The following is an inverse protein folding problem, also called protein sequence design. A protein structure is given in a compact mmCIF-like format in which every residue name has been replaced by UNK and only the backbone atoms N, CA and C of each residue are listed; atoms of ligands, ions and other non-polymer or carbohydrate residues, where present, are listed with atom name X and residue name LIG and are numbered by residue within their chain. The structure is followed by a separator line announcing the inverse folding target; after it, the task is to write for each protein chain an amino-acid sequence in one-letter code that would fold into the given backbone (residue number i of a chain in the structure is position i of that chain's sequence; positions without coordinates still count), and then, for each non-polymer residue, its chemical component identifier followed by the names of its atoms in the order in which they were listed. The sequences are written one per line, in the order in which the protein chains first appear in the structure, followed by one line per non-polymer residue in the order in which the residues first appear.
data_IF_445658934373
#
_entry.id   IF_445658934373
#
_cell.length_a   1.000
_cell.length_b   1.000
_cell.length_c   1.000
_cell.angle_alpha   90.00
_cell.angle_beta   90.00
_cell.angle_gamma   90.00
#
_symmetry.space_group_name_H-M   'P 1'
#
loop_
_entity.id
_entity.type
_entity.pdbx_description
1 polymer ?
#
# COMPACT_ATOMS: atom_id res chain seq x y z
N UNK A 1 -35.18 -10.96 -13.32
CA UNK A 1 -34.16 -10.89 -12.96
C UNK A 1 -32.99 -10.70 -13.77
N UNK A 2 -32.30 -9.79 -13.84
CA UNK A 2 -31.00 -9.54 -14.86
C UNK A 2 -30.07 -10.46 -13.66
N UNK A 3 -29.47 -11.15 -14.96
CA UNK A 3 -28.60 -12.45 -14.56
C UNK A 3 -27.22 -12.07 -14.41
N UNK A 4 -26.74 -11.74 -12.60
CA UNK A 4 -25.65 -11.45 -12.39
C UNK A 4 -24.63 -12.31 -13.39
N UNK A 5 -23.59 -11.27 -13.91
CA UNK A 5 -22.60 -12.13 -14.80
C UNK A 5 -21.62 -12.21 -14.09
N UNK A 6 -20.76 -13.85 -13.82
CA UNK A 6 -19.96 -14.47 -12.99
C UNK A 6 -18.38 -13.78 -13.75
N UNK A 7 -17.52 -13.44 -13.43
CA UNK A 7 -16.15 -13.03 -13.91
C UNK A 7 -15.29 -14.09 -12.91
N UNK A 8 -14.51 -14.99 -13.77
CA UNK A 8 -13.67 -16.17 -13.82
C UNK A 8 -12.09 -15.15 -12.95
N UNK A 9 -11.62 -15.99 -12.76
CA UNK A 9 -10.10 -16.01 -11.85
C UNK A 9 -9.26 -14.83 -13.19
N UNK A 10 -8.83 -15.42 -14.44
CA UNK A 10 -8.40 -14.59 -15.34
C UNK A 10 -8.68 -13.34 -15.71
N UNK A 11 -10.02 -13.40 -16.05
CA UNK A 11 -11.08 -11.68 -16.32
C UNK A 11 -10.91 -10.87 -15.18
N UNK A 12 -10.66 -11.66 -13.44
CA UNK A 12 -10.30 -10.47 -12.73
C UNK A 12 -8.95 -9.77 -12.63
N UNK A 13 -8.27 -10.86 -12.69
CA UNK A 13 -6.53 -10.78 -13.12
C UNK A 13 -6.26 -9.57 -13.95
N UNK A 14 -6.93 -10.25 -15.46
CA UNK A 14 -6.48 -8.97 -16.29
C UNK A 14 -7.29 -7.71 -16.03
N UNK A 15 -8.60 -7.17 -15.31
CA UNK A 15 -9.23 -6.61 -14.82
C UNK A 15 -7.88 -5.44 -13.63
N UNK A 16 -7.42 -6.09 -12.77
CA UNK A 16 -6.33 -5.50 -11.82
C UNK A 16 -5.05 -5.04 -13.03
N UNK A 17 -4.66 -5.82 -13.50
CA UNK A 17 -3.46 -5.49 -14.25
C UNK A 17 -3.94 -4.37 -15.37
N UNK A 18 -4.62 -3.89 -15.77
CA UNK A 18 -5.02 -3.06 -16.59
C UNK A 18 -5.41 -1.60 -15.77
N UNK A 19 -5.79 -1.65 -14.57
CA UNK A 19 -5.98 -0.34 -13.72
C UNK A 19 -4.70 -0.27 -13.22
N UNK A 20 -3.74 -1.33 -12.70
CA UNK A 20 -2.75 -1.18 -11.60
C UNK A 20 -1.44 -0.89 -12.85
N UNK A 21 -1.75 -0.62 -13.92
CA UNK A 21 -0.84 0.00 -15.54
C UNK A 21 -0.26 -0.96 -15.31
N UNK A 22 -0.05 -2.47 -15.14
CA UNK A 22 1.05 -3.80 -15.45
C UNK A 22 0.53 -4.80 -16.49
N UNK A 23 -0.78 -4.23 -16.97
CA UNK A 23 -0.77 -4.83 -18.98
C UNK A 23 -0.58 -4.24 -19.63
N UNK A 24 -0.85 -2.68 -19.24
CA UNK A 24 0.29 -1.99 -20.48
C UNK A 24 0.72 -0.49 -19.61
N UNK A 25 1.49 -0.17 -19.63
CA UNK A 25 2.72 0.66 -18.68
C UNK A 25 2.18 2.25 -19.18
N UNK A 26 1.61 3.23 -18.03
CA UNK A 26 1.17 4.37 -18.21
C UNK A 26 1.71 5.68 -18.68
N UNK A 27 2.06 6.52 -19.22
CA UNK A 27 2.27 8.06 -19.54
C UNK A 27 2.04 8.80 -18.40
N UNK A 28 1.18 8.55 -17.98
CA UNK A 28 1.10 9.78 -16.32
C UNK A 28 2.01 10.22 -15.72
N UNK A 29 1.53 11.60 -15.08
CA UNK A 29 2.79 11.63 -13.94
C UNK A 29 2.81 10.95 -12.91
N UNK A 30 4.05 10.79 -12.76
CA UNK A 30 4.66 9.89 -11.08
C UNK A 30 3.39 10.35 -10.06
N UNK A 31 2.88 11.55 -9.85
CA UNK A 31 1.90 12.50 -8.64
C UNK A 31 1.01 11.70 -8.87
N UNK A 32 -0.20 11.25 -10.08
CA UNK A 32 -1.21 10.79 -10.59
C UNK A 32 -0.88 9.46 -10.65
N UNK A 33 0.21 8.32 -10.83
CA UNK A 33 0.14 7.24 -10.91
C UNK A 33 -0.04 7.10 -9.13
N UNK A 34 0.78 7.80 -8.65
CA UNK A 34 0.79 7.09 -6.77
C UNK A 34 -0.67 7.77 -6.15
N UNK A 35 -1.32 8.81 -6.69
CA UNK A 35 -3.03 9.03 -6.31
C UNK A 35 -3.77 7.72 -7.10
N UNK A 36 -3.52 7.57 -7.71
CA UNK A 36 -4.38 6.88 -8.81
C UNK A 36 -3.87 4.96 -8.18
N UNK A 37 -3.09 4.79 -7.83
CA UNK A 37 -2.82 3.49 -6.84
C UNK A 37 -3.10 3.64 -5.23
N UNK A 38 -3.35 4.54 -4.75
CA UNK A 38 -4.42 4.85 -3.72
C UNK A 38 -2.98 4.76 -2.52
N UNK A 39 -1.61 4.85 -3.00
CA UNK A 39 0.00 4.76 -2.46
C UNK A 39 0.50 3.36 -2.70
N UNK A 40 1.74 3.17 -2.02
CA UNK A 40 2.44 2.14 -2.74
C UNK A 40 3.34 2.26 -1.30
N UNK A 41 3.34 0.43 -0.66
CA UNK A 41 3.60 0.07 0.40
C UNK A 41 4.93 0.45 0.36
N UNK A 42 6.25 1.13 1.70
CA UNK A 42 6.90 1.99 1.37
C UNK A 42 7.96 1.32 2.51
N UNK A 43 7.60 0.42 3.03
CA UNK A 43 8.24 -0.20 4.11
C UNK A 43 10.13 -0.50 3.81
N UNK A 44 9.78 -1.10 2.68
CA UNK A 44 11.51 -0.63 2.42
C UNK A 44 11.43 0.12 1.37
N UNK A 45 12.30 1.52 1.57
CA UNK A 45 12.45 2.67 0.91
C UNK A 45 12.56 2.78 -0.65
N UNK A 46 13.32 1.88 -1.40
CA UNK A 46 13.29 1.24 -2.55
C UNK A 46 12.33 0.80 -3.70
N UNK A 47 12.01 0.30 -2.58
CA UNK A 47 10.37 -0.40 -3.73
C UNK A 47 9.28 -0.20 -4.32
N UNK A 48 9.02 1.19 -3.58
CA UNK A 48 8.44 2.36 -4.47
C UNK A 48 8.50 2.65 -5.82
N UNK A 49 9.64 2.59 -5.92
CA UNK A 49 10.54 2.78 -7.30
C UNK A 49 10.67 2.07 -8.47
N UNK A 50 10.75 0.74 -8.00
CA UNK A 50 10.32 -0.44 -8.84
C UNK A 50 8.84 -0.33 -9.46
N UNK A 51 7.98 -0.30 -7.75
CA UNK A 51 6.73 -0.63 -8.39
C UNK A 51 5.86 0.76 -9.37
N UNK A 52 6.74 1.89 -9.58
CA UNK A 52 6.78 2.92 -10.39
C UNK A 52 7.33 2.68 -11.80
N UNK A 53 8.37 1.83 -11.76
CA UNK A 53 8.96 1.36 -12.79
C UNK A 53 8.48 0.45 -13.53
N UNK A 54 7.28 -0.64 -12.98
CA UNK A 54 6.76 -1.59 -13.48
C UNK A 54 5.40 -0.89 -14.12
N UNK A 55 5.23 0.39 -13.62
CA UNK A 55 4.37 0.86 -14.05
C UNK A 55 3.94 2.15 -14.98
N UNK A 56 4.98 2.70 -15.17
CA UNK A 56 5.14 4.28 -15.99
C UNK A 56 6.29 3.51 -17.14
N UNK A 57 5.99 4.25 -18.64
CA UNK A 57 6.81 4.29 -19.57
C UNK A 57 8.09 5.20 -18.56
N UNK A 58 9.22 5.39 -19.06
CA UNK A 58 10.11 6.22 -19.07
C UNK A 58 10.16 6.52 -17.79
N UNK A 59 9.91 5.98 -16.80
CA UNK A 59 9.95 6.42 -15.54
C UNK A 59 11.47 6.62 -14.73
N UNK A 60 11.15 8.19 -14.57
CA UNK A 60 12.29 8.69 -14.05
C UNK A 60 12.50 8.63 -12.40
N UNK A 61 13.74 7.52 -11.77
CA UNK A 61 13.38 8.02 -10.19
C UNK A 61 13.52 9.01 -9.69
N UNK A 62 14.39 10.51 -10.56
CA UNK A 62 14.30 11.90 -10.12
C UNK A 62 13.15 12.60 -9.67
N UNK A 63 12.13 12.25 -10.60
CA UNK A 63 10.84 12.39 -10.56
C UNK A 63 10.12 12.38 -9.02
N UNK A 64 10.26 10.85 -8.86
CA UNK A 64 9.46 10.93 -7.39
C UNK A 64 10.60 10.96 -5.99
N UNK A 65 11.68 11.23 -6.30
CA UNK A 65 12.46 11.76 -4.92
C UNK A 65 12.60 13.35 -5.13
N UNK A 66 12.32 13.96 -6.18
CA UNK A 66 11.93 15.44 -6.14
C UNK A 66 10.47 15.73 -5.28
N UNK A 67 9.15 14.82 -5.64
CA UNK A 67 8.12 14.43 -5.53
C UNK A 67 8.38 14.27 -3.90
N UNK A 68 8.83 13.38 -3.45
CA UNK A 68 9.16 13.60 -1.45
C UNK A 68 9.76 14.92 -1.18
N UNK A 69 11.12 14.95 -1.72
CA UNK A 69 12.02 16.66 -1.20
C UNK A 69 10.75 17.87 -1.33
N UNK A 70 10.05 18.09 -2.79
CA UNK A 70 9.11 19.11 -2.19
C UNK A 70 7.52 18.82 -1.67
N UNK A 71 7.53 17.30 -0.89
CA UNK A 71 6.66 17.44 -0.21
C UNK A 71 5.21 17.03 -0.75
N UNK A 72 5.04 16.82 -1.88
CA UNK A 72 3.87 16.40 -2.93
C UNK A 72 3.74 14.81 -2.86
N UNK A 73 4.49 14.36 -2.10
CA UNK A 73 4.21 12.77 -1.24
C UNK A 73 4.86 12.82 0.12
N UNK A 74 4.43 11.79 0.65
CA UNK A 74 4.76 11.78 2.27
C UNK A 74 5.13 10.15 2.02
N UNK A 75 5.89 9.70 3.21
CA UNK A 75 5.96 8.22 3.56
C UNK A 75 5.36 8.52 5.20
N UNK A 76 3.95 7.70 5.39
CA UNK A 76 4.41 7.25 6.87
C UNK A 76 3.21 6.45 7.13
N UNK A 77 2.89 6.14 8.27
CA UNK A 77 2.18 4.78 9.00
C UNK A 77 0.79 5.02 8.68
N UNK A 78 0.15 4.11 7.87
CA UNK A 78 -1.33 4.03 7.31
C UNK A 78 -1.80 2.65 7.20
N UNK A 79 -2.13 2.08 5.76
CA UNK A 79 -3.05 1.57 5.97
C UNK A 79 -2.50 0.07 6.43
N UNK A 80 -2.51 -0.94 6.91
CA UNK A 80 -2.48 -1.92 7.85
C UNK A 80 -1.03 -2.32 9.18
N UNK A 81 -1.19 -0.33 9.15
CA UNK A 81 0.32 -0.34 10.41
C UNK A 81 1.54 -0.76 9.42
N UNK A 82 1.44 -0.61 8.07
CA UNK A 82 2.86 -0.38 7.42
C UNK A 82 3.21 1.02 7.00
N UNK A 83 4.45 1.39 6.75
CA UNK A 83 4.77 2.96 6.50
C UNK A 83 4.08 2.44 4.23
N UNK A 84 3.70 3.67 3.59
CA UNK A 84 3.37 3.88 2.65
C UNK A 84 3.53 5.57 2.22
N UNK A 85 4.04 5.22 1.09
CA UNK A 85 4.23 6.21 0.30
C UNK A 85 2.73 6.74 -0.30
N UNK A 86 2.38 8.19 -0.18
CA UNK A 86 1.11 8.28 -0.60
C UNK A 86 1.33 10.00 -0.57
N UNK A 87 0.33 10.60 -2.02
CA UNK A 87 -0.03 11.93 -1.98
C UNK A 87 -0.30 12.52 -0.28
N UNK A 88 0.30 13.91 -0.33
CA UNK A 88 0.16 15.14 0.59
C UNK A 88 -0.75 14.67 1.39
N UNK A 89 -2.39 15.01 0.10
CA UNK A 89 -3.15 14.99 -0.04
C UNK A 89 -4.04 13.57 1.22
N UNK A 90 -3.96 12.69 0.47
CA UNK A 90 -4.27 11.29 0.75
C UNK A 90 -3.58 11.38 2.32
N UNK A 91 -2.77 11.49 2.81
CA UNK A 91 -2.31 11.71 4.41
C UNK A 91 -3.10 12.64 5.07
N UNK A 92 -3.39 13.63 4.66
CA UNK A 92 -4.00 14.43 5.66
C UNK A 92 -5.57 14.37 5.78
N UNK A 93 -6.12 13.03 4.45
CA UNK A 93 -7.25 13.32 4.45
C UNK A 93 -7.89 11.87 5.26
N UNK A 94 -6.77 10.67 5.55
CA UNK A 94 -6.81 9.37 5.71
C UNK A 94 -6.14 8.96 6.91
N UNK A 95 -5.36 10.30 7.32
CA UNK A 95 -4.27 9.55 8.78
C UNK A 95 -5.75 9.43 10.08
N UNK A 96 -6.77 10.75 10.26
CA UNK A 96 -7.21 10.62 11.23
C UNK A 96 -8.21 9.07 11.34
N UNK A 97 -8.93 8.87 9.91
CA UNK A 97 -9.73 7.65 10.08
C UNK A 97 -8.96 6.27 10.31
N UNK A 98 -7.17 6.57 9.94
CA UNK A 98 -6.42 4.77 10.52
C UNK A 98 -5.99 5.13 12.07
N UNK A 99 -6.50 6.13 12.89
CA UNK A 99 -5.70 6.39 14.24
C UNK A 99 -6.09 5.38 15.32
N UNK A 100 -7.49 4.92 14.74
CA UNK A 100 -8.00 3.91 15.77
C UNK A 100 -7.42 2.13 15.60
N UNK A 101 -7.37 2.05 13.81
CA UNK A 101 -7.07 0.42 13.63
C UNK A 101 -5.37 0.64 14.06
N UNK A 102 -4.39 1.76 14.07
CA UNK A 102 -3.22 1.76 13.91
C UNK A 102 -2.86 1.33 15.67
N UNK A 103 -3.81 2.47 16.54
CA UNK A 103 -3.59 1.78 18.25
C UNK A 103 -3.82 0.45 18.76
N UNK A 104 -4.85 0.01 17.60
CA UNK A 104 -5.33 -1.27 18.21
C UNK A 104 -4.48 -2.45 17.54
N UNK A 105 -3.60 -2.33 16.73
CA UNK A 105 -2.54 -3.14 15.84
C UNK A 105 -1.29 -3.20 16.77
N UNK A 106 -1.02 -1.84 17.20
CA UNK A 106 0.40 -1.59 18.15
C UNK A 106 -0.27 -2.62 19.66
N UNK A 107 -1.24 -2.16 20.23
CA UNK A 107 -2.04 -2.89 21.28
C UNK A 107 -1.48 -4.16 21.09
N UNK A 108 -2.26 -4.63 20.01
CA UNK A 108 -2.13 -6.24 19.64
C UNK A 108 -0.47 -6.90 19.93
N UNK A 109 0.71 -5.74 19.47
CA UNK A 109 1.62 -6.84 19.77
C UNK A 109 2.15 -6.11 21.23
N UNK A 110 2.19 -5.16 21.99
CA UNK A 110 2.67 -4.36 23.18
C UNK A 110 1.87 -4.17 24.41
N UNK A 111 0.80 -4.79 24.03
CA UNK A 111 -0.40 -4.53 25.00
C UNK A 111 0.07 -4.96 26.72
N UNK A 112 0.69 -6.39 27.34
CA UNK A 112 1.26 -6.27 28.56
C UNK A 112 2.40 -5.37 28.75
N UNK A 113 3.51 -5.31 28.00
CA UNK A 113 4.13 -3.60 27.93
C UNK A 113 3.83 -2.12 28.47
N UNK A 114 3.06 -1.87 27.75
CA UNK A 114 2.03 -0.54 27.67
C UNK A 114 0.30 -0.70 28.37
N UNK A 115 0.09 -1.90 29.43
CA UNK A 115 -0.71 -1.72 30.51
C UNK A 115 -0.85 -0.80 31.40
N UNK A 116 -1.55 -0.37 31.59
CA UNK A 116 -1.84 0.90 32.59
C UNK A 116 -1.13 2.19 31.81
N UNK A 117 -0.41 2.52 30.35
CA UNK A 117 -0.31 3.40 30.08
C UNK A 117 -1.06 4.39 29.25
N UNK A 118 -1.39 5.91 29.78
CA UNK A 118 -2.03 6.41 29.40
C UNK A 118 -2.20 6.86 28.13
N UNK A 119 -2.92 6.78 27.39
CA UNK A 119 -2.16 6.86 25.89
C UNK A 119 -2.46 7.81 25.33
N UNK A 120 -3.31 8.80 25.65
CA UNK A 120 -3.96 10.29 25.71
C UNK A 120 -2.92 11.31 25.84
N UNK A 121 -2.16 11.01 27.51
CA UNK A 121 -0.57 11.45 27.65
C UNK A 121 0.33 11.11 26.97
N UNK A 122 0.42 9.99 26.58
CA UNK A 122 1.59 9.42 26.52
C UNK A 122 1.68 10.21 25.00
N UNK A 123 0.65 10.48 24.27
CA UNK A 123 0.43 11.39 22.79
C UNK A 123 0.34 12.76 22.90
N UNK A 124 0.42 13.25 24.13
CA UNK A 124 0.64 14.74 24.36
C UNK A 124 1.80 15.28 24.93
N UNK A 125 2.64 14.00 25.57
CA UNK A 125 3.86 14.21 25.92
C UNK A 125 4.95 14.14 24.43
N UNK A 126 4.28 13.23 23.23
CA UNK A 126 5.11 12.95 22.10
C UNK A 126 4.89 14.17 21.58
N UNK A 127 3.91 14.92 21.09
CA UNK A 127 3.56 16.24 20.54
C UNK A 127 4.13 17.03 21.37
N UNK A 128 4.39 17.17 22.82
CA UNK A 128 5.63 18.39 23.14
C UNK A 128 6.91 18.24 22.57
N UNK A 129 7.31 17.08 22.82
CA UNK A 129 9.03 17.10 22.27
C UNK A 129 9.16 17.14 20.58
N UNK A 130 8.25 16.78 20.13
CA UNK A 130 8.30 17.38 18.89
C UNK A 130 7.71 18.59 17.86
N UNK A 131 7.33 19.30 19.00
CA UNK A 131 6.62 20.67 18.91
C UNK A 131 8.02 21.50 17.96
N UNK A 132 8.90 21.37 18.44
CA UNK A 132 10.12 22.54 17.84
C UNK A 132 10.19 22.02 16.52
N UNK A 133 9.70 20.97 16.08
CA UNK A 133 10.31 21.01 14.41
C UNK A 133 11.09 19.65 14.20
N UNK A 134 12.10 19.11 15.49
CA UNK A 134 13.49 18.78 14.78
C UNK A 134 12.86 17.12 14.63
N UNK A 135 13.74 17.04 13.59
CA UNK A 135 13.28 15.33 13.27
C UNK A 135 14.05 14.31 14.36
N UNK A 136 12.89 13.21 14.71
CA UNK A 136 13.47 12.47 15.65
C UNK A 136 13.45 11.15 15.07
N UNK A 137 14.57 10.16 15.50
CA UNK A 137 13.98 9.06 15.52
C UNK A 137 13.25 8.43 16.44
N UNK A 138 12.67 6.82 16.44
CA UNK A 138 11.73 6.38 17.33
C UNK A 138 12.68 6.20 18.89
N UNK A 139 13.72 6.37 18.26
CA UNK A 139 14.59 5.77 19.84
C UNK A 139 14.31 7.14 20.53
N UNK A 140 14.87 8.19 20.00
CA UNK A 140 15.20 9.74 20.66
C UNK A 140 13.72 9.71 21.24
N UNK A 141 12.81 9.97 20.48
CA UNK A 141 11.12 10.34 21.17
C UNK A 141 10.69 9.29 22.26
N UNK A 142 11.14 8.26 22.22
CA UNK A 142 11.01 6.99 23.04
C UNK A 142 11.71 7.74 24.35
N UNK A 143 12.91 7.51 24.20
CA UNK A 143 14.04 8.00 25.45
C UNK A 143 13.93 9.52 25.75
N UNK A 144 13.49 10.58 25.47
CA UNK A 144 12.69 11.72 25.54
C UNK A 144 11.04 11.60 26.53
N UNK A 145 10.46 10.21 26.32
CA UNK A 145 9.08 10.20 27.41
C UNK A 145 9.49 9.18 28.13
N UNK A 146 10.26 8.25 28.38
CA UNK A 146 10.68 7.10 29.34
C UNK A 146 10.74 7.42 30.99
N UNK A 147 11.29 8.56 31.37
CA UNK A 147 11.29 8.97 32.42
C UNK A 147 9.87 9.62 33.17
N UNK A 148 8.64 9.39 32.37
CA UNK A 148 7.58 9.20 32.78
C UNK A 148 6.93 7.85 32.54
N UNK A 149 7.17 7.00 31.89
CA UNK A 149 6.59 6.31 32.40
C UNK A 149 7.93 4.54 31.92
N UNK A 150 8.51 4.22 33.24
CA UNK A 150 9.69 3.72 33.50
C UNK A 150 8.98 2.94 33.27
N UNK A 151 8.15 1.74 33.16
CA UNK A 151 7.97 0.59 33.55
C UNK A 151 7.84 -0.45 31.57
N UNK A 152 7.13 0.22 30.83
CA UNK A 152 7.63 0.21 29.59
C UNK A 152 8.62 -0.13 28.99
N UNK A 153 8.92 -0.78 27.92
CA UNK A 153 10.30 -1.17 27.25
C UNK A 153 10.40 0.03 26.25
N UNK A 154 11.48 0.78 26.13
CA UNK A 154 11.47 2.16 24.99
C UNK A 154 10.92 2.04 23.88
N UNK A 155 11.42 0.81 23.37
CA UNK A 155 10.56 0.13 21.50
C UNK A 155 9.08 0.21 21.75
N UNK A 156 8.19 -0.07 22.86
CA UNK A 156 6.89 -0.03 23.04
C UNK A 156 6.40 1.31 23.04
N UNK A 157 6.95 1.98 23.70
CA UNK A 157 6.59 3.43 23.68
C UNK A 157 7.00 4.17 22.34
N UNK A 158 7.72 3.93 21.61
CA UNK A 158 8.11 4.50 20.36
C UNK A 158 7.45 4.38 19.49
N UNK A 159 7.26 2.67 19.14
CA UNK A 159 5.97 2.18 18.19
C UNK A 159 4.89 2.66 18.99
N UNK A 160 4.45 2.97 19.63
CA UNK A 160 3.18 3.35 19.79
C UNK A 160 3.16 4.83 19.56
N UNK A 161 3.97 5.71 19.77
CA UNK A 161 3.87 6.99 19.40
C UNK A 161 3.91 7.46 18.07
N UNK A 162 5.37 6.46 17.42
CA UNK A 162 5.33 6.49 15.58
C UNK A 162 4.32 5.92 14.45
N UNK A 163 3.95 4.98 15.59
CA UNK A 163 2.86 4.13 14.09
C UNK A 163 1.96 4.21 14.29
N UNK A 164 1.11 4.78 15.82
CA UNK A 164 0.17 5.15 15.87
C UNK A 164 -0.51 6.68 16.48
N UNK A 165 -0.15 7.15 17.77
CA UNK A 165 -0.29 8.00 18.24
C UNK A 165 -0.14 9.62 17.86
N UNK A 166 0.88 9.75 16.90
CA UNK A 166 1.59 10.68 16.51
C UNK A 166 1.51 10.85 15.05
N UNK A 167 0.81 11.56 14.21
CA UNK A 167 0.95 11.66 12.81
C UNK A 167 1.84 12.29 12.42
N UNK A 168 2.83 10.92 11.97
CA UNK A 168 4.53 11.46 12.00
C UNK A 168 4.31 11.09 9.96
N UNK A 169 5.56 11.96 9.05
CA UNK A 169 6.36 11.69 8.20
C UNK A 169 7.59 11.25 8.20
N UNK A 170 7.86 10.16 7.73
CA UNK A 170 9.57 10.20 7.11
C UNK A 170 10.31 10.94 6.32
N UNK A 171 11.19 11.87 6.82
CA UNK A 171 12.10 12.62 5.97
C UNK A 171 13.11 12.31 5.64
N UNK A 172 12.78 13.01 4.32
CA UNK A 172 14.37 12.78 3.38
C UNK A 172 15.34 12.81 3.94
N UNK A 173 17.02 12.54 3.89
CA UNK A 173 17.19 11.60 2.76
C UNK A 173 16.25 10.22 2.72
N UNK A 174 15.79 9.80 3.47
CA UNK A 174 15.66 8.21 3.66
C UNK A 174 14.35 8.34 2.91
N UNK A 175 14.34 7.43 1.34
CA UNK A 175 13.59 7.56 0.52
C UNK A 175 13.60 7.80 -0.62
N UNK A 176 14.59 8.43 -1.05
CA UNK A 176 15.13 9.00 -2.13
C UNK A 176 15.88 7.83 -2.95
N UNK A 177 15.85 8.13 -4.43
CA UNK A 177 16.58 6.66 -5.30
C UNK A 177 17.75 6.74 -4.97
N UNK A 178 18.32 5.56 -4.43
CA UNK A 178 19.64 5.10 -3.85
C UNK A 178 20.19 5.49 -2.69
N UNK A 179 19.57 6.24 -1.73
CA UNK A 179 20.05 6.84 -1.01
C UNK A 179 19.75 5.77 1.08
N UNK A 180 20.88 5.84 1.11
CA UNK A 180 20.89 5.07 2.57
C UNK A 180 20.94 5.83 3.55
N UNK A 181 19.58 6.39 4.25
CA UNK A 181 19.79 6.82 5.58
C UNK A 181 18.84 6.22 6.60
N UNK A 182 19.34 6.72 8.23
CA UNK A 182 18.17 6.30 8.90
C UNK A 182 16.59 6.81 9.07
N UNK A 183 15.64 6.33 9.82
CA UNK A 183 14.48 7.21 9.99
C UNK A 183 14.76 7.91 11.12
N UNK A 184 13.79 9.34 10.61
CA UNK A 184 13.66 10.88 11.18
C UNK A 184 12.53 10.78 10.48
N UNK A 185 11.71 11.13 11.82
CA UNK A 185 10.10 11.24 11.76
C UNK A 185 10.12 12.83 12.13
N UNK A 186 9.24 13.70 11.47
CA UNK A 186 8.09 15.02 11.78
C UNK A 186 6.54 14.86 11.70
N UNK A 187 6.35 15.74 12.49
CA UNK A 187 4.71 15.98 12.92
C UNK A 187 4.69 16.60 10.88
N UNK A 188 3.31 15.30 10.73
CA UNK A 188 2.89 15.39 9.39
C UNK A 188 2.21 16.90 8.97
N UNK A 189 1.52 17.57 10.14
CA UNK A 189 1.22 18.82 10.04
C UNK A 189 2.46 19.79 9.79
N UNK A 190 3.19 19.57 10.37
CA UNK A 190 4.53 20.40 10.87
C UNK A 190 5.05 20.27 9.18
N UNK A 191 5.02 19.51 8.87
CA UNK A 191 6.20 18.63 7.71
C UNK A 191 5.72 19.51 6.27
N UNK A 192 4.17 19.32 6.26
CA UNK A 192 2.77 20.13 5.10
C UNK A 192 2.90 21.13 5.67
N UNK A 193 2.71 21.74 6.94
CA UNK A 193 2.43 23.24 7.22
C UNK A 193 1.11 23.44 6.87
N UNK A 194 0.01 21.83 6.73
CA UNK A 194 -1.30 21.75 6.80
C UNK A 194 -1.71 21.05 8.06
N UNK A 195 -3.28 21.10 8.01
CA UNK A 195 -3.37 20.47 9.47
C UNK A 195 -4.13 18.72 8.58
N UNK A 196 -4.27 17.87 9.85
CA UNK A 196 -5.14 17.22 9.27
C UNK A 196 -6.58 17.19 9.14
N UNK A 197 -7.07 16.22 8.15
CA UNK A 197 -8.68 16.68 7.90
C UNK A 197 -9.18 15.96 9.09
N UNK A 198 -9.88 16.32 10.12
CA UNK A 198 -10.95 15.91 10.92
C UNK A 198 -11.91 14.77 10.88
N UNK A 199 -12.16 14.09 11.59
CA UNK A 199 -12.90 12.90 11.20
C UNK A 199 -14.82 13.68 10.98
N UNK A 200 -15.38 13.21 10.20
CA UNK A 200 -16.43 13.77 10.34
C UNK A 200 -17.31 13.74 11.46
N UNK A 201 -17.79 14.91 11.85
CA UNK A 201 -18.54 14.95 13.09
C UNK A 201 -19.54 14.09 14.04
N UNK A 202 -20.15 13.26 13.03
CA UNK A 202 -21.19 11.78 12.81
C UNK A 202 -20.57 10.89 13.79
N UNK A 203 -19.45 11.00 14.32
CA UNK A 203 -19.09 9.96 15.38
C UNK A 203 -18.74 8.34 14.70
N UNK A 204 -18.80 8.43 13.49
CA UNK A 204 -18.34 7.22 12.77
C UNK A 204 -17.41 6.96 13.58
N UNK A 205 -16.86 6.17 14.20
CA UNK A 205 -15.67 5.59 15.12
C UNK A 205 -14.85 4.40 13.93
N UNK A 206 -13.67 4.37 13.92
CA UNK A 206 -13.55 3.15 12.79
C UNK A 206 -14.34 1.89 12.93
N UNK A 207 -15.04 1.71 13.62
CA UNK A 207 -15.78 0.54 13.80
C UNK A 207 -17.21 0.59 13.11
N UNK A 208 -17.77 1.84 13.04
CA UNK A 208 -19.12 1.75 12.92
C UNK A 208 -20.18 1.85 13.80
N UNK A 209 -19.84 2.09 15.03
CA UNK A 209 -20.69 2.04 15.86
C UNK A 209 -20.23 3.44 16.26
N UNK A 210 -21.62 4.18 16.23
CA UNK A 210 -22.59 5.61 16.60
C UNK A 210 -22.73 4.73 18.31
N UNK A 211 -22.89 5.72 19.70
CA UNK A 211 -23.48 5.20 20.40
C UNK A 211 -24.61 4.33 20.78
N UNK A 212 -25.38 4.72 19.91
CA UNK A 212 -27.06 3.77 19.11
C UNK A 212 -27.17 3.03 17.74
N UNK A 213 -26.10 3.04 16.97
CA UNK A 213 -26.78 2.52 15.72
C UNK A 213 -27.48 3.65 14.57
N UNK A 214 -27.97 4.26 14.94
CA UNK A 214 -28.68 5.41 14.30
C UNK A 214 -28.31 6.62 13.80
N UNK A 215 -27.31 6.82 13.51
CA UNK A 215 -26.52 8.12 12.61
C UNK A 215 -27.47 7.68 11.10
N UNK A 216 -27.79 9.17 10.28
CA UNK A 216 -28.22 8.41 9.09
C UNK A 216 -27.28 8.19 7.98
N UNK A 217 -27.50 6.91 7.44
CA UNK A 217 -26.80 6.16 6.34
C UNK A 217 -26.44 7.50 5.25
N UNK A 218 -25.55 8.13 5.46
CA UNK A 218 -25.97 9.17 4.13
C UNK A 218 -24.28 10.34 4.21
N UNK A 219 -23.18 10.48 5.29
CA UNK A 219 -22.59 11.35 5.13
C UNK A 219 -21.10 10.73 5.40
N UNK A 220 -20.48 9.55 5.05
CA UNK A 220 -19.39 9.62 5.08
C UNK A 220 -18.14 9.32 3.72
N UNK A 221 -18.34 11.05 3.21
CA UNK A 221 -17.49 11.07 1.95
C UNK A 221 -15.99 10.84 1.94
N UNK A 222 -15.08 10.93 2.80
CA UNK A 222 -14.18 10.14 3.11
C UNK A 222 -13.94 8.57 2.54
N UNK A 223 -14.84 8.05 3.38
CA UNK A 223 -15.21 6.81 3.32
C UNK A 223 -15.72 6.11 1.69
N UNK A 224 -16.51 6.99 1.18
CA UNK A 224 -16.88 6.85 -0.17
C UNK A 224 -15.73 6.79 -1.39
N UNK A 225 -15.17 8.13 -0.56
CA UNK A 225 -13.95 8.33 -1.98
C UNK A 225 -12.81 7.25 -1.67
N UNK A 226 -12.71 6.21 -0.71
CA UNK A 226 -11.89 5.71 -0.66
C UNK A 226 -12.11 4.71 -1.32
N UNK A 227 -13.68 4.15 -0.97
CA UNK A 227 -14.31 3.43 -2.03
C UNK A 227 -14.14 3.34 -3.35
N UNK A 228 -14.11 4.79 -3.86
CA UNK A 228 -14.02 4.46 -5.11
C UNK A 228 -12.87 4.58 -5.78
N UNK A 229 -11.48 5.20 -5.22
CA UNK A 229 -10.62 4.94 -5.02
C UNK A 229 -9.92 3.40 -5.16
N UNK A 230 -10.21 2.90 -4.35
CA UNK A 230 -9.85 1.10 -4.32
C UNK A 230 -10.71 0.79 -5.09
N UNK A 231 -12.11 0.99 -5.48
CA UNK A 231 -12.65 0.29 -6.78
C UNK A 231 -12.21 0.58 -8.58
N UNK A 232 -11.52 1.86 -8.17
CA UNK A 232 -10.84 2.25 -9.51
C UNK A 232 -8.99 1.56 -9.80
N UNK A 233 -8.83 1.02 -9.00
CA UNK A 233 -7.34 0.73 -8.61
C UNK A 233 -7.57 -0.70 -8.55
N UNK A 234 -8.04 -1.60 -7.94
CA UNK A 234 -7.88 -2.53 -7.79
C UNK A 234 -9.54 -3.51 -7.59
N UNK A 235 -10.28 -3.02 -8.36
CA UNK A 235 -11.50 -3.47 -8.82
C UNK A 235 -12.07 -4.44 -10.18
N UNK A 236 -12.91 -5.47 -10.25
CA UNK A 236 -14.17 -5.77 -9.27
C UNK A 236 -13.37 -6.46 -7.83
N UNK A 237 -14.36 -6.33 -7.01
CA UNK A 237 -13.55 -6.61 -5.44
C UNK A 237 -14.57 -7.07 -4.91
N UNK A 238 -14.51 -7.69 -3.49
CA UNK A 238 -15.71 -7.61 -2.67
C UNK A 238 -15.37 -6.75 -1.77
N UNK A 239 -16.30 -6.58 -0.70
CA UNK A 239 -15.95 -5.87 0.50
C UNK A 239 -14.87 -6.41 1.37
N UNK A 240 -14.75 -7.71 1.58
CA UNK A 240 -13.51 -7.88 2.00
C UNK A 240 -12.12 -7.87 1.41
N UNK A 241 -11.65 -7.76 0.38
CA UNK A 241 -11.08 -6.95 -0.36
C UNK A 241 -10.26 -5.64 0.18
N UNK A 242 -11.73 -4.77 0.14
CA UNK A 242 -11.27 -2.98 0.17
C UNK A 242 -10.92 -3.48 1.97
N UNK A 243 -11.31 -4.09 2.79
CA UNK A 243 -10.87 -3.99 4.16
C UNK A 243 -9.40 -4.88 4.09
N UNK A 244 -9.22 -5.46 3.53
CA UNK A 244 -8.07 -6.58 3.37
C UNK A 244 -6.92 -5.24 2.96
N UNK A 245 -6.66 -4.08 1.77
CA UNK A 245 -5.85 -3.32 1.56
C UNK A 245 -6.27 -2.28 2.97
N UNK A 246 -7.33 -1.22 3.06
CA UNK A 246 -6.90 -0.78 3.90
C UNK A 246 -6.91 -0.90 5.40
N UNK A 247 -7.51 -1.79 5.84
CA UNK A 247 -7.60 -2.22 7.22
C UNK A 247 -8.19 -1.52 8.10
N UNK A 248 -8.91 -0.93 7.66
CA UNK A 248 -10.55 -0.14 8.18
C UNK A 248 -11.43 -1.21 8.30
N UNK A 249 -12.11 -0.96 9.65
CA UNK A 249 -13.64 -1.76 10.12
C UNK A 249 -15.36 -1.10 8.93
N UNK A 250 -15.18 0.25 9.51
CA UNK A 250 -16.11 1.35 8.71
C UNK A 250 -16.71 1.30 7.57
N UNK A 251 -15.90 0.49 6.71
CA UNK A 251 -16.10 1.36 4.94
C UNK A 251 -17.94 0.53 4.54
N UNK A 252 -18.20 -0.85 5.09
CA UNK A 252 -19.45 -1.49 4.79
C UNK A 252 -20.53 -0.39 4.88
N UNK A 253 -20.38 0.84 5.74
CA UNK A 253 -21.61 1.54 5.34
C UNK A 253 -21.89 3.02 4.27
N UNK A 254 -20.01 3.00 4.19
CA UNK A 254 -19.79 3.58 3.19
C UNK A 254 -20.63 2.81 1.07
N UNK A 255 -19.45 2.04 2.03
CA UNK A 255 -20.01 1.10 0.49
C UNK A 255 -21.59 0.94 0.13
N UNK A 256 -22.54 0.57 1.22
CA UNK A 256 -23.89 0.60 1.16
C UNK A 256 -24.63 2.18 0.44
N UNK A 257 -23.87 3.70 1.03
CA UNK A 257 -24.29 4.75 0.48
C UNK A 257 -24.18 4.72 -1.07
N UNK A 258 -23.00 3.82 -1.08
CA UNK A 258 -22.89 3.77 -2.87
C UNK A 258 -23.55 3.03 -3.62
N UNK A 259 -24.17 2.09 -3.18
CA UNK A 259 -24.96 0.88 -3.70
C UNK A 259 -25.22 0.90 -5.16
N UNK A 260 -26.05 1.92 -5.61
CA UNK A 260 -26.84 2.68 -6.50
C UNK A 260 -25.67 3.07 -7.49
N UNK A 261 -24.73 3.57 -7.34
CA UNK A 261 -23.64 3.72 -7.73
C UNK A 261 -22.96 2.99 -8.64
N UNK A 262 -22.92 1.64 -8.16
CA UNK A 262 -22.16 0.67 -8.43
C UNK A 262 -22.59 -0.56 -9.01
N UNK A 263 -22.12 -1.12 -10.04
CA UNK A 263 -22.49 -2.28 -10.63
C UNK A 263 -21.41 -3.81 -9.84
N UNK A 264 -22.20 -4.69 -10.16
CA UNK A 264 -21.94 -5.62 -9.15
C UNK A 264 -22.05 -6.77 -10.44
N UNK A 265 -21.23 -7.96 -10.01
CA UNK A 265 -20.35 -8.82 -10.60
C UNK A 265 -20.52 -10.04 -9.48
N UNK A 266 -20.16 -11.42 -9.75
CA UNK A 266 -19.64 -12.48 -8.96
C UNK A 266 -18.73 -13.09 -9.16
N UNK A 267 -17.68 -13.43 -8.74
CA UNK A 267 -16.91 -14.69 -8.65
C UNK A 267 -17.58 -16.24 -9.24
N UNK A 268 -16.35 -16.90 -9.59
CA UNK A 268 -16.64 -18.09 -9.42
C UNK A 268 -17.31 -19.36 -8.29
N UNK A 269 -16.99 -18.45 -7.29
CA UNK A 269 -16.99 -19.29 -5.45
C UNK A 269 -18.49 -18.38 -5.66
N UNK A 270 -19.51 -17.30 -6.34
CA UNK A 270 -20.22 -16.68 -6.06
C UNK A 270 -20.11 -15.77 -5.12
N UNK A 271 -19.43 -15.35 -4.79
CA UNK A 271 -18.65 -13.80 -3.78
C UNK A 271 -19.70 -12.70 -4.62
N UNK A 272 -20.36 -11.75 -4.23
CA UNK A 272 -20.51 -10.53 -4.59
C UNK A 272 -19.34 -9.62 -4.88
N UNK A 273 -18.90 -9.19 -6.14
CA UNK A 273 -17.61 -8.31 -6.59
C UNK A 273 -18.41 -6.80 -6.99
N UNK A 274 -17.84 -5.79 -6.30
CA UNK A 274 -18.52 -4.57 -6.70
C UNK A 274 -17.35 -3.63 -7.16
N UNK A 275 -18.10 -2.61 -8.17
CA UNK A 275 -17.01 -2.66 -9.76
C UNK A 275 -17.55 -0.59 -9.79
N UNK A 276 -16.73 0.02 -10.30
CA UNK A 276 -17.22 1.24 -11.05
C UNK A 276 -17.92 0.76 -12.67
N UNK A 277 -18.64 1.77 -12.79
CA UNK A 277 -19.37 1.32 -14.05
C UNK A 277 -18.80 0.94 -15.22
N UNK A 278 -17.94 2.25 -15.71
CA UNK A 278 -16.86 2.22 -16.40
C UNK A 278 -15.66 2.25 -16.47
N UNK A 279 -15.25 1.46 -15.41
CA UNK A 279 -13.80 0.99 -15.14
C UNK A 279 -13.18 -0.14 -16.34
N UNK A 280 -12.57 -0.12 -16.90
CA UNK A 280 -11.51 -1.08 -17.34
C UNK A 280 -11.26 -2.19 -17.06
N UNK A 281 -12.19 -3.63 -17.85
CA UNK A 281 -12.44 -4.55 -18.04
C UNK A 281 -11.99 -5.72 -19.36
N UNK A 282 -10.73 -5.74 -19.37
CA UNK A 282 -10.59 -6.26 -20.68
C UNK A 282 -10.36 -7.58 -21.02
N UNK A 283 -10.49 -8.58 -21.97
CA UNK A 283 -11.05 -9.73 -22.26
C UNK A 283 -10.24 -10.40 -21.56
N UNK A 284 -10.36 -11.79 -21.11
CA UNK A 284 -9.80 -12.43 -19.97
C UNK A 284 -8.43 -12.97 -21.17
N UNK A 285 -8.42 -13.48 -22.38
CA UNK A 285 -7.83 -14.09 -23.25
C UNK A 285 -6.77 -12.56 -23.79
N UNK A 286 -7.13 -11.30 -23.21
CA UNK A 286 -5.74 -10.42 -23.41
C UNK A 286 -4.03 -10.71 -23.15
N UNK A 287 -3.25 -10.39 -23.75
CA UNK A 287 -2.03 -10.91 -23.67
C UNK A 287 -1.57 -10.31 -22.33
N UNK A 288 -1.13 -10.44 -21.42
CA UNK A 288 -0.30 -9.77 -20.30
C UNK A 288 1.38 -10.16 -20.36
N UNK A 289 2.42 -8.83 -20.22
CA UNK A 289 3.53 -8.89 -20.55
C UNK A 289 4.10 -9.76 -18.90
N UNK A 290 4.91 -9.73 -19.09
CA UNK A 290 6.35 -10.43 -17.95
C UNK A 290 6.02 -8.57 -17.19
N UNK A 291 6.27 -9.02 -15.61
CA UNK A 291 6.55 -7.68 -15.05
C UNK A 291 7.37 -8.45 -13.86
N UNK A 292 7.92 -7.57 -13.19
CA UNK A 292 8.85 -7.47 -12.10
C UNK A 292 8.37 -6.57 -10.82
N UNK A 293 7.41 -7.12 -9.91
CA UNK A 293 7.25 -6.08 -8.68
C UNK A 293 7.64 -6.38 -7.55
N UNK A 294 7.76 -4.91 -6.92
CA UNK A 294 8.78 -5.03 -5.60
C UNK A 294 7.99 -5.85 -4.65
N UNK A 295 8.98 -5.85 -3.49
CA UNK A 295 8.40 -6.58 -2.33
C UNK A 295 6.96 -5.69 -1.78
N UNK A 296 6.48 -6.90 -1.09
CA UNK A 296 4.62 -5.83 -0.75
C UNK A 296 4.09 -5.12 -1.82
N UNK A 297 3.94 -5.23 -3.05
CA UNK A 297 3.07 -4.92 -3.91
C UNK A 297 1.66 -4.67 -3.78
N UNK A 298 0.97 -3.97 -3.82
CA UNK A 298 -0.51 -4.13 -3.64
C UNK A 298 -1.20 -4.46 -4.62
N UNK A 299 -0.71 -4.61 -5.80
CA UNK A 299 -1.53 -5.75 -7.02
C UNK A 299 -1.54 -7.04 -6.44
N UNK A 300 -0.91 -7.73 -5.66
CA UNK A 300 -0.78 -8.65 -4.55
C UNK A 300 -1.81 -8.76 -3.48
N UNK A 301 -1.53 -7.54 -2.46
CA UNK A 301 -1.88 -7.45 -1.04
C UNK A 301 -2.85 -6.87 -1.72
N UNK A 302 -3.47 -6.69 -2.43
CA UNK A 302 -4.87 -5.26 -2.60
C UNK A 302 -6.03 -6.37 -1.90
N UNK A 303 -5.51 -7.21 -1.85
CA UNK A 303 -6.97 -8.33 -1.74
C UNK A 303 -6.88 -9.26 -0.52
N UNK A 304 -7.75 -9.51 0.09
CA UNK A 304 -8.57 -10.65 0.64
C UNK A 304 -8.20 -12.10 0.02
N UNK A 305 -8.62 -12.05 -1.01
CA UNK A 305 -8.53 -13.41 -2.18
C UNK A 305 -7.62 -13.02 -3.06
N UNK A 306 -6.33 -13.26 -2.90
CA UNK A 306 -4.85 -13.00 -3.56
C UNK A 306 -4.97 -13.69 -5.06
N UNK A 307 -5.65 -14.77 -5.01
CA UNK A 307 -5.85 -16.14 -6.26
C UNK A 307 -5.94 -15.43 -7.72
N UNK A 308 -6.13 -14.00 -8.05
CA UNK A 308 -6.39 -13.04 -9.28
C UNK A 308 -4.59 -13.29 -9.99
N UNK A 309 -3.83 -13.35 -8.63
CA UNK A 309 -2.03 -12.90 -9.22
C UNK A 309 -1.66 -14.06 -8.43
N UNK A 310 -1.30 -14.70 -7.86
CA UNK A 310 -0.75 -15.51 -6.86
C UNK A 310 -1.41 -16.99 -6.35
N UNK A 311 -1.31 -18.11 -6.74
CA UNK A 311 -1.72 -19.26 -6.46
C UNK A 311 -1.39 -19.47 -4.91
N UNK A 312 -2.48 -20.01 -4.72
CA UNK A 312 -2.68 -20.48 -2.58
C UNK A 312 -1.32 -21.42 -2.33
N UNK A 313 -0.75 -22.00 -2.97
CA UNK A 313 0.55 -22.93 -2.95
C UNK A 313 1.61 -21.58 -2.82
N UNK A 314 1.75 -20.58 -3.18
CA UNK A 314 2.08 -19.48 -3.25
C UNK A 314 2.50 -18.39 -2.50
N UNK A 315 1.11 -18.35 -1.81
CA UNK A 315 0.51 -17.42 -0.96
C UNK A 315 1.17 -16.74 0.01
N UNK A 316 2.01 -17.44 0.73
CA UNK A 316 3.28 -17.22 2.09
C UNK A 316 4.25 -15.96 1.31
N UNK A 317 4.83 -16.40 0.10
CA UNK A 317 5.75 -15.45 -0.69
C UNK A 317 5.51 -13.58 -0.71
N UNK A 318 3.84 -13.53 -0.60
CA UNK A 318 3.58 -12.28 -0.42
C UNK A 318 3.52 -11.15 0.67
N UNK A 319 3.63 -12.30 1.68
CA UNK A 319 3.70 -11.21 3.45
C UNK A 319 4.84 -11.78 3.71
N UNK A 320 6.07 -12.87 3.28
CA UNK A 320 7.41 -12.82 4.11
C UNK A 320 8.70 -10.85 2.84
N UNK A 321 7.49 -10.54 1.88
CA UNK A 321 8.23 -9.47 1.11
C UNK A 321 9.09 -10.24 -0.08
N UNK A 322 8.79 -10.90 -0.25
CA UNK A 322 9.54 -11.70 -1.82
C UNK A 322 9.11 -10.74 -2.94
N UNK A 323 9.83 -10.51 -3.99
CA UNK A 323 9.47 -9.69 -5.00
C UNK A 323 9.45 -10.51 -5.72
N UNK A 324 7.91 -10.06 -6.74
CA UNK A 324 7.37 -11.36 -7.70
C UNK A 324 7.58 -11.06 -9.11
N UNK A 325 7.88 -12.31 -10.07
CA UNK A 325 7.99 -11.89 -11.50
C UNK A 325 6.23 -12.84 -12.14
N UNK A 326 5.54 -11.77 -12.52
CA UNK A 326 4.19 -12.03 -13.26
C UNK A 326 4.45 -12.18 -14.84
N UNK A 327 4.51 -14.04 -14.90
CA UNK A 327 4.34 -14.07 -16.52
C UNK A 327 2.74 -14.47 -16.64
N UNK A 328 2.20 -13.55 -18.22
CA UNK A 328 0.80 -13.89 -18.40
C UNK A 328 -0.02 -13.42 -17.20
N UNK A 329 0.73 -12.62 -16.86
CA UNK A 329 -0.40 -11.81 -15.42
C UNK A 329 -0.75 -12.84 -14.19
N UNK A 330 0.13 -14.08 -13.81
CA UNK A 330 0.37 -14.70 -12.61
C UNK A 330 1.79 -14.55 -12.21
N UNK A 331 2.01 -14.52 -10.69
CA UNK A 331 3.22 -15.40 -10.24
C UNK A 331 3.58 -16.45 -10.63
N UNK A 332 4.73 -16.17 -11.17
CA UNK A 332 5.76 -17.28 -11.75
C UNK A 332 6.90 -17.96 -11.10
N UNK A 333 7.67 -16.92 -10.82
CA UNK A 333 8.72 -16.78 -10.15
C UNK A 333 8.92 -16.06 -9.28
N UNK A 334 10.22 -15.86 -7.94
CA UNK A 334 10.81 -14.44 -7.40
C UNK A 334 11.97 -14.14 -7.78
N UNK A 335 12.47 -13.00 -7.74
CA UNK A 335 13.55 -12.60 -7.76
C UNK A 335 14.29 -11.97 -6.68
N UNK A 336 15.87 -11.37 -7.00
CA UNK A 336 16.92 -10.70 -6.18
C UNK A 336 17.52 -9.82 -6.95
N UNK A 337 18.17 -8.73 -6.30
CA UNK A 337 19.52 -8.57 -7.40
C UNK A 337 20.89 -8.62 -6.12
N UNK A 338 21.44 -9.32 -7.04
CA UNK A 338 23.16 -9.68 -6.07
C UNK A 338 24.09 -8.95 -6.93
N UNK A 339 24.92 -7.61 -6.45
CA UNK A 339 26.41 -7.68 -7.52
C UNK A 339 25.54 -6.68 -8.60
N UNK A 340 24.60 -6.11 -9.37
CA UNK A 340 24.01 -5.42 -10.74
C UNK A 340 23.63 -6.65 -10.99
N UNK A 341 23.15 -7.97 -10.52
CA UNK A 341 22.79 -9.04 -11.62
C UNK A 341 21.85 -8.86 -10.76
N UNK A 342 20.51 -9.42 -11.93
CA UNK A 342 18.93 -9.34 -11.41
C UNK A 342 18.69 -11.22 -11.36
N UNK A 343 18.71 -11.87 -10.25
CA UNK A 343 18.25 -13.25 -10.15
C UNK A 343 17.06 -13.71 -10.30
N UNK A 344 16.23 -14.11 -11.02
CA UNK A 344 15.25 -15.03 -11.43
C UNK A 344 15.19 -16.43 -10.39
N UNK A 345 14.39 -17.24 -9.53
CA UNK A 345 14.09 -18.05 -9.12
C UNK A 345 12.49 -18.67 -9.37
N UNK A 346 12.16 -19.41 -10.71
CA UNK A 346 11.17 -19.77 -10.98
C UNK A 346 10.66 -20.70 -9.95
N UNK A 347 8.62 -20.63 -10.22
CA UNK A 347 9.12 -21.13 -8.76
C UNK A 347 7.72 -22.54 -10.08
N UNK A 348 7.87 -22.22 -11.50
CA UNK A 348 7.77 -23.89 -12.31
C UNK A 348 8.08 -23.42 -13.73
N UNK A 349 8.38 -24.73 -14.41
CA UNK A 349 9.12 -24.13 -15.51
C UNK A 349 8.82 -23.38 -16.23
N UNK A 350 9.20 -22.09 -17.21
CA UNK A 350 8.74 -21.93 -18.39
C UNK A 350 9.20 -22.41 -19.57
N UNK A 351 8.51 -22.15 -20.35
CA UNK A 351 8.38 -22.30 -21.67
C UNK A 351 9.85 -21.51 -22.71
N UNK A 352 9.85 -22.04 -23.77
CA UNK A 352 11.14 -21.20 -24.58
C UNK A 352 10.90 -19.65 -24.81
N UNK A 353 9.47 -19.38 -24.77
CA UNK A 353 8.97 -17.98 -24.82
C UNK A 353 9.42 -17.25 -23.71
N UNK A 354 8.42 -17.92 -22.69
CA UNK A 354 8.48 -17.26 -21.65
C UNK A 354 9.73 -16.62 -20.86
N UNK A 355 10.70 -18.26 -20.87
CA UNK A 355 11.98 -17.53 -20.72
C UNK A 355 12.71 -16.35 -21.16
N UNK A 356 12.16 -16.03 -22.64
CA UNK A 356 13.08 -15.01 -23.13
C UNK A 356 12.15 -13.74 -22.97
N UNK A 357 11.17 -13.63 -22.71
CA UNK A 357 10.52 -12.77 -22.14
C UNK A 357 10.59 -12.22 -20.73
N UNK A 358 11.08 -12.96 -20.17
CA UNK A 358 11.74 -13.19 -18.11
C UNK A 358 13.39 -12.44 -18.56
N UNK A 359 13.70 -12.53 -19.38
CA UNK A 359 15.10 -12.46 -19.53
C UNK A 359 15.44 -10.56 -19.99
N UNK A 360 14.30 -10.57 -21.12
CA UNK A 360 14.01 -9.47 -21.78
C UNK A 360 13.92 -8.28 -20.68
N UNK A 361 12.69 -8.19 -20.05
CA UNK A 361 12.17 -7.77 -19.48
C UNK A 361 13.25 -7.44 -17.67
N UNK A 362 13.72 -8.78 -17.10
CA UNK A 362 14.86 -8.17 -16.32
C UNK A 362 16.33 -7.77 -16.73
N UNK A 363 16.63 -7.46 -17.68
CA UNK A 363 17.54 -7.09 -18.44
C UNK A 363 17.41 -5.45 -18.08
N UNK A 364 16.15 -4.84 -18.39
CA UNK A 364 15.51 -3.81 -18.29
C UNK A 364 15.36 -3.20 -17.16
N UNK A 365 14.89 -4.11 -16.19
CA UNK A 365 15.34 -4.25 -14.81
C UNK A 365 16.64 -3.90 -14.02
N UNK A 366 17.32 -4.57 -14.60
CA UNK A 366 19.31 -4.66 -14.43
C UNK A 366 19.51 -3.18 -14.27
N UNK A 367 19.28 -2.47 -15.75
CA UNK A 367 19.77 -0.99 -16.14
C UNK A 367 19.26 -0.43 -15.63
N UNK A 368 17.67 -0.11 -15.08
CA UNK A 368 17.34 0.53 -14.25
C UNK A 368 17.44 0.65 -12.91
N UNK A 369 17.75 -0.24 -12.15
CA UNK A 369 18.49 -0.42 -10.92
C UNK A 369 20.15 0.25 -10.76
N UNK A 370 21.09 -0.36 -11.64
CA UNK A 370 22.33 0.06 -11.74
C UNK A 370 22.65 1.39 -12.51
N UNK A 371 21.42 2.07 -12.80
CA UNK A 371 21.88 2.97 -14.03
C UNK A 371 22.43 3.17 -14.98
N UNK A 372 22.18 1.63 -15.70
CA UNK A 372 23.08 1.28 -16.87
C UNK A 372 24.32 1.05 -16.63
N UNK A 373 24.77 0.75 -15.77
CA UNK A 373 25.99 -0.10 -15.26
C UNK A 373 26.18 -1.31 -15.63
N UNK A 374 24.74 -2.17 -15.80
CA UNK A 374 24.44 -3.72 -15.75
C UNK A 374 23.08 -3.99 -16.26
N UNK A 375 23.39 -4.43 -17.15
CA UNK A 375 22.28 -5.05 -17.71
C UNK A 375 21.74 -7.30 -17.68
N UNK A 376 22.47 -7.70 -16.62
CA UNK A 376 22.77 -8.41 -16.38
C UNK A 376 21.27 -9.38 -15.54
N UNK A 377 21.34 -10.32 -16.40
CA UNK A 377 20.00 -11.02 -15.55
C UNK A 377 20.30 -12.91 -15.75
N UNK A 378 20.17 -13.36 -14.77
CA UNK A 378 20.11 -14.87 -14.33
C UNK A 378 18.79 -15.53 -14.30
N UNK A 379 18.49 -16.17 -15.32
CA UNK A 379 17.28 -17.18 -15.02
C UNK A 379 17.30 -18.73 -14.54
N UNK A 380 17.06 -18.87 -13.24
CA UNK A 380 17.30 -20.16 -12.84
C UNK A 380 16.83 -21.22 -13.40
N UNK A 381 17.40 -22.44 -13.46
CA UNK A 381 16.79 -23.83 -13.60
C UNK A 381 15.07 -23.71 -12.41
N UNK A 382 14.35 -24.21 -12.88
CA UNK A 382 12.92 -24.45 -12.01
C UNK A 382 13.29 -25.72 -11.08
N UNK A 383 12.24 -25.73 -10.37
CA UNK A 383 12.45 -26.69 -9.18
C UNK A 383 12.36 -28.56 -9.54
#
# INVERSE_FOLDING_TARGET
MTRTTVLGTRALGRAALARQSLLDRSDVPVLDAVAHLGGLQAQEPQEPFVGLWSRLRAFDPAALSDLLTGRHVVRTHLMRRTVHLVTADDALAWRARHNAMLRQRVLGTYRRELDGVDLDELAAAGRAVMADGEPRSMGELARAVAGRWPEPGPRALGEMLIAALLPTAQMPPRGLWRTRAGVRNVLLSSWLGREIDPLPPDGSGPDGSGPDGSGPAGSDPVGQALVRRYLAAFGPAASADLRAWCGLAGLPAAVAAMREELVTFRDERGRELLDLPDAPRPDPDTPAPVRFLPAFDNAVLGYHDRGRIIDDAHRGLSVTGARLVLVDGRTAATWTVEDGTVRVAPLRGFSRSERAAVAEEGRALAAFLSEDDSDRVEVEAAP
#
